data_IF_313170445030
#
_entry.id   IF_313170445030
#
_cell.length_a   1.000
_cell.length_b   1.000
_cell.length_c   1.000
_cell.angle_alpha   90.00
_cell.angle_beta   90.00
_cell.angle_gamma   90.00
#
_symmetry.space_group_name_H-M   'P 1'
#
loop_
_entity.id
_entity.type
_entity.pdbx_description
1 polymer ?
#
# COMPACT_ATOMS: atom_id res chain seq x y z
N UNK A 1 5.12 11.86 0.38
CA UNK A 1 4.90 11.21 -1.29
C UNK A 1 3.97 12.89 -1.60
N UNK A 2 3.89 12.96 -2.79
CA UNK A 2 2.73 14.08 -3.60
C UNK A 2 2.35 13.72 -4.48
N UNK A 3 1.13 14.37 -4.84
CA UNK A 3 0.18 13.92 -5.94
C UNK A 3 0.66 13.30 -7.16
N UNK A 4 1.63 13.91 -7.74
CA UNK A 4 2.22 13.17 -8.89
C UNK A 4 2.67 11.57 -8.94
N UNK A 5 3.75 11.59 -7.76
CA UNK A 5 3.94 10.55 -7.66
C UNK A 5 3.23 9.25 -7.34
N UNK A 6 1.67 9.82 -6.60
CA UNK A 6 0.61 9.02 -6.09
C UNK A 6 0.15 8.54 -7.41
N UNK A 7 -0.51 9.59 -8.54
CA UNK A 7 -0.79 9.17 -9.67
C UNK A 7 0.01 8.41 -10.38
N UNK A 8 1.63 8.25 -10.38
CA UNK A 8 2.26 7.18 -11.02
C UNK A 8 2.34 5.80 -10.63
N UNK A 9 1.89 5.29 -9.06
CA UNK A 9 1.42 4.24 -8.49
C UNK A 9 0.49 4.01 -9.19
N UNK A 10 -0.66 4.33 -8.51
CA UNK A 10 -1.77 4.60 -9.57
C UNK A 10 -2.12 3.92 -11.04
N UNK A 11 -1.49 4.53 -11.47
CA UNK A 11 -1.38 4.43 -13.01
C UNK A 11 -0.79 3.25 -13.91
N UNK A 12 0.59 2.40 -12.20
CA UNK A 12 1.43 1.49 -12.88
C UNK A 12 0.28 0.21 -13.32
N UNK A 13 1.24 -0.08 -14.90
CA UNK A 13 0.50 -0.99 -15.72
C UNK A 13 0.35 -2.42 -14.85
N UNK A 14 1.61 -2.77 -14.09
CA UNK A 14 1.79 -4.13 -13.18
C UNK A 14 0.67 -4.24 -12.00
N UNK A 15 -0.28 -3.03 -11.61
CA UNK A 15 -1.08 -3.08 -10.81
C UNK A 15 -0.54 -3.45 -9.49
N UNK A 16 -1.32 -2.84 -8.17
CA UNK A 16 -1.36 -2.88 -6.81
C UNK A 16 -0.41 -4.40 -6.38
N UNK A 17 -1.04 -5.53 -7.08
CA UNK A 17 -0.83 -6.87 -6.45
C UNK A 17 1.04 -6.83 -6.89
N UNK A 18 1.26 -6.24 -7.72
CA UNK A 18 2.84 -6.76 -8.17
C UNK A 18 3.75 -5.72 -7.52
N UNK A 19 3.17 -4.35 -7.47
CA UNK A 19 3.92 -3.29 -6.85
C UNK A 19 4.11 -3.36 -5.43
N UNK A 20 3.20 -3.29 -5.06
CA UNK A 20 2.66 -3.19 -3.15
C UNK A 20 4.08 -4.32 -2.61
N UNK A 21 4.38 -5.77 -2.70
CA UNK A 21 5.42 -6.28 -2.13
C UNK A 21 6.44 -6.10 -2.23
N UNK A 22 6.72 -5.17 -3.46
CA UNK A 22 8.37 -4.65 -3.69
C UNK A 22 8.53 -3.18 -2.92
N UNK A 23 7.59 -2.84 -2.84
CA UNK A 23 8.29 -1.49 -1.31
C UNK A 23 8.96 -1.93 -0.56
N UNK A 24 9.69 -1.03 -0.06
CA UNK A 24 10.07 -0.75 1.39
C UNK A 24 8.84 -0.70 2.38
N UNK A 25 9.30 -0.93 3.76
CA UNK A 25 8.19 -0.66 4.70
C UNK A 25 7.45 0.61 4.98
N UNK A 26 8.79 1.97 4.86
CA UNK A 26 8.28 3.79 4.95
C UNK A 26 7.59 3.51 3.73
N UNK A 27 8.15 3.51 2.42
CA UNK A 27 7.64 3.63 0.99
C UNK A 27 6.02 3.09 0.87
N UNK A 28 5.47 1.82 1.60
CA UNK A 28 4.24 1.32 1.74
C UNK A 28 3.63 2.30 2.63
N UNK A 29 3.72 2.89 3.48
CA UNK A 29 3.32 3.68 4.66
C UNK A 29 3.28 5.06 4.65
N UNK A 30 4.19 5.93 3.16
CA UNK A 30 3.56 7.10 2.95
C UNK A 30 2.61 7.01 1.46
N UNK A 31 2.67 5.67 1.04
CA UNK A 31 1.79 5.15 -0.03
C UNK A 31 0.55 5.18 0.92
N UNK A 32 0.53 4.37 1.44
CA UNK A 32 -0.95 4.42 2.59
C UNK A 32 -1.90 5.73 2.78
N UNK A 33 -0.66 6.95 3.46
CA UNK A 33 -0.89 8.19 4.12
C UNK A 33 -1.72 9.02 2.82
N UNK A 34 -1.02 9.00 1.56
CA UNK A 34 -0.94 9.76 0.48
C UNK A 34 -2.40 9.17 -0.08
N UNK A 35 -2.82 7.93 -0.47
CA UNK A 35 -4.13 7.11 -0.85
C UNK A 35 -5.36 7.23 0.26
N UNK A 36 -5.05 7.56 1.38
CA UNK A 36 -5.99 8.17 2.48
C UNK A 36 -6.16 9.45 2.45
N UNK A 37 -5.49 9.96 2.51
CA UNK A 37 -5.55 11.88 1.97
C UNK A 37 -6.14 11.83 0.44
N UNK A 38 -5.83 11.21 -0.63
CA UNK A 38 -6.14 11.41 -2.04
C UNK A 38 -8.01 10.73 -2.08
N UNK A 39 -8.17 9.99 -0.65
CA UNK A 39 -9.79 9.44 -0.87
C UNK A 39 -10.67 10.48 -0.17
N UNK A 40 -9.94 11.65 1.00
CA UNK A 40 -10.68 12.34 1.70
C UNK A 40 -11.12 13.55 0.49
N UNK A 41 -10.10 13.74 -0.35
CA UNK A 41 -10.89 14.94 -1.33
C UNK A 41 -12.14 14.80 -2.47
N UNK A 42 -12.46 15.64 -2.57
CA UNK A 42 -14.25 15.73 -3.28
C UNK A 42 -13.82 14.74 -4.86
N UNK A 43 -13.03 14.65 -5.43
CA UNK A 43 -12.70 13.88 -6.54
C UNK A 43 -10.94 12.98 -6.63
N UNK A 44 -11.32 11.74 -6.09
CA UNK A 44 -9.94 11.03 -5.44
C UNK A 44 -9.74 10.51 -7.30
N UNK A 45 -8.78 10.24 -7.12
CA UNK A 45 -8.32 9.16 -8.44
C UNK A 45 -8.35 8.47 -8.63
N UNK A 46 -9.09 7.85 -9.77
CA UNK A 46 -9.63 6.97 -10.28
C UNK A 46 -8.74 5.43 -9.61
N UNK A 47 -9.30 4.11 -9.18
CA UNK A 47 -8.58 3.16 -8.38
C UNK A 47 -7.89 3.37 -7.26
N UNK A 48 -7.87 4.61 -6.34
CA UNK A 48 -7.62 4.93 -5.33
C UNK A 48 -7.56 3.90 -4.63
N UNK A 49 -8.63 3.55 -4.35
CA UNK A 49 -9.46 2.76 -3.53
C UNK A 49 -8.83 1.37 -3.41
N UNK A 50 -9.07 0.98 -4.47
CA UNK A 50 -8.40 -0.31 -4.35
C UNK A 50 -6.83 -0.55 -4.19
N UNK A 51 -6.31 0.42 -4.64
CA UNK A 51 -4.70 1.05 -4.39
C UNK A 51 -4.83 0.58 -2.82
N UNK A 52 -5.65 1.56 -2.37
CA UNK A 52 -5.36 1.23 -0.60
C UNK A 52 -6.17 0.35 0.16
N UNK A 53 -7.04 -0.75 -0.25
CA UNK A 53 -7.89 -1.82 0.02
C UNK A 53 -6.31 -3.02 0.12
N UNK A 54 -5.81 -2.66 -1.18
CA UNK A 54 -4.58 -3.81 -1.25
C UNK A 54 -3.47 -3.15 -0.07
N UNK A 55 -2.83 -1.97 -0.40
CA UNK A 55 -1.95 -1.83 0.74
C UNK A 55 -2.13 -1.99 2.27
N UNK A 56 -3.36 -1.91 2.57
CA UNK A 56 -3.57 -1.91 3.69
C UNK A 56 -3.54 -3.99 4.33
N UNK A 57 -4.32 -4.49 3.42
CA UNK A 57 -3.60 -5.84 3.25
C UNK A 57 -2.08 -6.08 3.23
N UNK A 58 -1.34 -6.09 2.18
CA UNK A 58 -0.06 -6.08 2.20
C UNK A 58 0.89 -5.69 3.53
N UNK A 59 0.37 -4.37 3.97
CA UNK A 59 0.68 -3.66 5.30
C UNK A 59 0.01 -5.02 6.45
N UNK A 60 -0.64 -5.23 6.76
CA UNK A 60 -1.44 -6.47 7.72
C UNK A 60 -0.13 -7.72 7.48
N UNK A 61 -0.13 -8.51 6.48
CA UNK A 61 0.44 -9.66 5.45
C UNK A 61 1.86 -8.82 6.34
N UNK A 62 2.71 -8.18 6.36
CA UNK A 62 4.04 -8.04 6.64
C UNK A 62 3.86 -8.09 8.08
N UNK A 63 3.24 -7.36 9.32
CA UNK A 63 3.05 -7.08 10.38
C UNK A 63 2.73 -8.44 11.03
N UNK A 64 1.85 -9.29 10.29
CA UNK A 64 1.50 -10.85 10.81
C UNK A 64 2.57 -11.53 10.80
N UNK A 65 3.58 -11.62 9.59
CA UNK A 65 4.89 -12.49 9.18
C UNK A 65 5.70 -11.87 9.82
N UNK A 66 6.52 -11.13 10.88
CA UNK A 66 6.91 -10.52 11.84
C UNK A 66 6.92 -11.49 13.18
N UNK A 67 5.42 -11.51 13.49
CA UNK A 67 4.93 -12.37 14.64
C UNK A 67 5.30 -14.03 14.57
N UNK A 68 5.24 -14.63 12.78
CA UNK A 68 5.38 -16.21 12.86
C UNK A 68 6.61 -16.67 13.06
N UNK A 69 7.63 -16.13 13.07
CA UNK A 69 9.16 -16.30 13.42
C UNK A 69 9.56 -17.18 15.05
N UNK A 70 8.10 -16.78 15.79
CA UNK A 70 8.73 -17.23 17.42
C UNK A 70 7.09 -18.42 16.81
N UNK A 71 6.94 -19.01 16.93
CA UNK A 71 6.12 -20.30 17.19
C UNK A 71 7.41 -21.37 16.02
N UNK A 72 8.77 -21.78 16.45
CA UNK A 72 9.22 -22.79 16.16
C UNK A 72 9.07 -23.80 17.36
N UNK A 73 8.07 -24.95 17.53
CA UNK A 73 8.08 -25.83 18.33
C UNK A 73 9.65 -26.98 18.77
N UNK A 74 9.72 -26.55 20.18
CA UNK A 74 10.51 -27.62 20.68
C UNK A 74 9.74 -28.64 22.23
#
# INVERSE_FOLDING_TARGET
MNSSQLAHFINDPRGPEVVLPTLSPEELANLLDALFQNLDTATPEFGAQVWYELAVEESGRRAGSADGAAHGVA
#
